data_IF_914679695556
#
_entry.id   IF_914679695556
#
_cell.length_a   1.000
_cell.length_b   1.000
_cell.length_c   1.000
_cell.angle_alpha   90.00
_cell.angle_beta   90.00
_cell.angle_gamma   90.00
#
_symmetry.space_group_name_H-M   'P 1'
#
loop_
_entity.id
_entity.type
_entity.pdbx_description
1 polymer ?
#
# COMPACT_ATOMS: atom_id res chain seq x y z
N UNK A 1 3.88 17.64 -16.66
CA UNK A 1 3.87 17.92 -15.73
C UNK A 1 4.83 19.01 -15.18
N UNK A 2 4.87 20.45 -15.24
CA UNK A 2 5.54 21.74 -14.93
C UNK A 2 6.52 21.98 -13.29
N UNK A 3 7.11 22.83 -12.97
CA UNK A 3 7.67 22.97 -11.60
C UNK A 3 6.40 23.59 -11.01
N UNK A 4 5.71 24.21 -11.38
CA UNK A 4 5.00 24.97 -10.60
C UNK A 4 3.71 24.02 -10.42
N UNK A 5 3.37 23.06 -11.31
CA UNK A 5 2.31 22.30 -10.73
C UNK A 5 2.18 20.83 -9.87
N UNK A 6 3.65 20.67 -9.94
CA UNK A 6 4.44 20.03 -8.96
C UNK A 6 4.06 20.26 -7.63
N UNK A 7 4.84 22.00 -7.58
CA UNK A 7 4.51 22.56 -6.33
C UNK A 7 3.39 22.93 -6.07
N UNK A 8 2.40 22.95 -6.46
CA UNK A 8 1.08 23.04 -6.10
C UNK A 8 -0.25 21.98 -5.95
N UNK A 9 0.23 21.07 -6.80
CA UNK A 9 0.09 18.98 -6.32
C UNK A 9 0.58 19.05 -4.50
N UNK A 10 1.69 19.22 -4.18
CA UNK A 10 2.48 18.81 -3.63
C UNK A 10 1.88 19.73 -2.03
N UNK A 11 1.88 21.08 -2.17
CA UNK A 11 1.10 21.65 -1.40
C UNK A 11 -0.54 21.42 -0.85
N UNK A 12 -0.72 21.11 -1.82
CA UNK A 12 -1.98 20.43 -1.87
C UNK A 12 -2.40 19.02 -0.83
N UNK A 13 -1.28 17.92 -1.43
CA UNK A 13 -1.45 16.92 -0.67
C UNK A 13 -0.76 17.56 0.99
N UNK A 14 0.03 17.96 1.14
CA UNK A 14 0.51 18.50 2.49
C UNK A 14 -0.11 18.79 3.50
N UNK A 15 -1.43 19.61 2.71
CA UNK A 15 -2.67 20.33 3.47
C UNK A 15 -3.65 19.20 3.60
N UNK A 16 -3.46 18.38 3.05
CA UNK A 16 -4.57 16.78 3.60
C UNK A 16 -4.13 16.46 4.80
N UNK A 17 -2.86 16.36 4.97
CA UNK A 17 -2.82 15.60 6.38
C UNK A 17 -3.11 14.22 6.53
N UNK A 18 -2.69 13.71 5.55
CA UNK A 18 -2.73 12.48 5.79
C UNK A 18 -1.84 11.22 6.31
N UNK A 19 -0.57 11.68 6.89
CA UNK A 19 0.21 11.16 7.78
C UNK A 19 -0.59 11.50 8.70
N UNK A 20 -1.29 12.48 9.69
CA UNK A 20 -1.79 11.78 10.65
C UNK A 20 -3.21 11.02 10.71
N UNK A 21 -3.80 10.47 9.70
CA UNK A 21 -4.62 9.37 9.13
C UNK A 21 -3.92 8.17 9.30
N UNK A 22 -3.04 8.34 8.24
CA UNK A 22 -2.66 6.69 7.74
C UNK A 22 -0.87 6.75 8.30
N UNK A 23 -1.13 5.61 9.12
CA UNK A 23 0.75 5.13 9.02
C UNK A 23 1.77 5.13 7.42
N UNK A 24 2.08 6.13 7.48
CA UNK A 24 2.67 6.44 5.96
C UNK A 24 3.97 5.02 5.79
N UNK A 25 4.30 4.70 7.22
CA UNK A 25 5.90 3.92 7.14
C UNK A 25 5.38 2.50 7.04
N UNK A 26 3.81 2.23 7.43
CA UNK A 26 3.67 0.92 7.11
C UNK A 26 2.78 1.00 5.68
N UNK A 27 1.98 1.86 5.13
CA UNK A 27 1.91 1.85 3.66
C UNK A 27 2.49 2.08 2.82
N UNK A 28 4.07 2.95 2.97
CA UNK A 28 5.36 2.69 1.90
C UNK A 28 5.71 1.51 1.89
N UNK A 29 5.54 0.81 3.15
CA UNK A 29 6.52 -0.94 3.29
C UNK A 29 5.77 -1.65 2.37
N UNK A 30 4.65 -1.69 2.75
CA UNK A 30 3.86 -2.56 1.69
C UNK A 30 3.66 -2.66 -0.03
N UNK A 31 3.61 -0.85 -0.23
CA UNK A 31 3.10 -1.00 -1.15
C UNK A 31 5.02 -1.48 -2.22
N UNK A 32 6.27 -0.72 -1.03
CA UNK A 32 7.27 -1.07 -2.03
C UNK A 32 7.45 -2.89 -2.05
N UNK A 33 7.36 -3.71 -1.21
CA UNK A 33 7.60 -4.71 -1.20
C UNK A 33 6.52 -5.83 -2.15
N UNK A 34 5.43 -5.27 -2.32
CA UNK A 34 4.13 -6.13 -3.35
C UNK A 34 4.85 -5.71 -4.50
N UNK A 35 5.21 -4.54 -5.02
CA UNK A 35 5.72 -3.51 -6.57
C UNK A 35 7.05 -4.27 -6.76
N UNK A 36 7.82 -4.59 -5.76
CA UNK A 36 9.47 -5.21 -6.24
C UNK A 36 9.35 -6.92 -5.73
N UNK A 37 8.05 -7.50 -5.58
CA UNK A 37 8.28 -9.19 -5.34
C UNK A 37 7.42 -9.57 -6.54
N UNK A 38 6.66 -8.21 -7.04
CA UNK A 38 5.41 -9.09 -8.05
C UNK A 38 6.57 -8.77 -9.69
N UNK A 39 7.52 -7.57 -9.48
CA UNK A 39 8.95 -7.76 -10.92
C UNK A 39 9.50 -9.00 -11.09
N UNK A 40 10.06 -9.63 -9.40
CA UNK A 40 10.71 -11.16 -9.51
C UNK A 40 9.39 -12.40 -9.46
N UNK A 41 7.97 -11.79 -10.05
CA UNK A 41 6.78 -12.72 -10.62
C UNK A 41 5.85 -13.42 -9.09
N UNK A 42 5.94 -12.46 -8.34
CA UNK A 42 5.60 -12.81 -7.34
C UNK A 42 3.73 -12.30 -7.20
N UNK A 43 2.59 -13.48 -7.23
CA UNK A 43 1.17 -12.93 -7.54
C UNK A 43 0.72 -12.59 -5.79
N UNK A 44 1.46 -12.18 -5.03
CA UNK A 44 0.77 -11.47 -3.58
C UNK A 44 0.70 -9.91 -3.69
N UNK A 45 -0.78 -9.66 -3.40
CA UNK A 45 -1.17 -8.61 -3.28
C UNK A 45 -1.52 -7.51 -1.99
N UNK A 46 -1.15 -6.26 -1.86
CA UNK A 46 -1.00 -5.48 -1.06
C UNK A 46 -1.45 -5.57 0.24
N UNK A 47 -2.98 -6.23 0.20
CA UNK A 47 -3.50 -6.62 1.18
C UNK A 47 -3.13 -8.08 1.72
N UNK A 48 -3.09 -8.70 0.78
CA UNK A 48 -1.95 -9.85 1.43
C UNK A 48 -1.14 -9.77 2.51
N UNK A 49 -0.16 -8.62 1.76
CA UNK A 49 1.10 -7.96 2.63
C UNK A 49 0.71 -7.72 4.18
N UNK A 50 -0.57 -7.10 4.05
CA UNK A 50 -1.57 -6.00 5.13
C UNK A 50 -1.30 -7.34 6.06
N UNK A 51 -2.21 -8.05 5.98
CA UNK A 51 -2.47 -9.48 6.72
C UNK A 51 -1.22 -9.67 7.17
N UNK A 52 -0.48 -10.34 6.53
CA UNK A 52 0.72 -10.91 6.82
C UNK A 52 2.14 -10.17 7.34
N UNK A 53 1.42 -8.68 7.65
CA UNK A 53 2.68 -7.95 8.78
C UNK A 53 2.29 -7.78 9.56
N UNK A 54 0.64 -7.13 9.84
CA UNK A 54 0.16 -6.88 10.76
C UNK A 54 -0.32 -8.09 12.02
N UNK A 55 -0.89 -9.23 10.95
CA UNK A 55 -1.66 -10.55 11.78
C UNK A 55 -0.88 -11.58 11.94
N UNK A 56 0.49 -11.58 11.22
CA UNK A 56 1.33 -12.56 11.53
C UNK A 56 1.04 -13.83 10.35
N UNK A 57 -0.16 -13.71 9.67
CA UNK A 57 -0.86 -14.32 8.80
C UNK A 57 -0.47 -14.44 7.70
N UNK A 58 -0.23 -15.84 6.74
CA UNK A 58 -0.27 -15.73 5.53
C UNK A 58 -1.63 -16.37 4.80
N UNK A 59 -1.92 -15.16 4.04
CA UNK A 59 -2.84 -15.13 2.96
C UNK A 59 -2.96 -16.68 2.77
N UNK A 60 -3.93 -17.80 3.23
CA UNK A 60 -4.07 -19.23 2.11
C UNK A 60 -5.51 -18.93 0.64
N UNK A 61 -5.44 -19.43 0.33
CA UNK A 61 -7.12 -19.45 -1.12
C UNK A 61 -8.10 -19.12 -0.59
N UNK A 62 -8.38 -19.82 0.50
CA UNK A 62 -9.65 -19.49 0.97
C UNK A 62 -9.89 -18.41 1.94
N UNK A 63 -9.00 -17.78 2.28
CA UNK A 63 -8.57 -16.18 3.02
C UNK A 63 -8.97 -15.14 2.10
N UNK A 64 -8.40 -15.93 0.93
CA UNK A 64 -8.19 -15.13 -0.18
C UNK A 64 -9.52 -14.46 -0.97
N UNK A 65 -10.09 -15.11 -0.92
CA UNK A 65 -11.82 -15.44 -1.46
C UNK A 65 -12.81 -14.47 -0.61
N UNK A 66 -12.63 -15.15 0.63
CA UNK A 66 -13.14 -13.77 1.54
C UNK A 66 -12.32 -12.64 2.01
N UNK A 67 -11.50 -12.27 1.45
CA UNK A 67 -10.81 -10.63 1.43
C UNK A 67 -11.30 -10.14 0.22
N UNK A 68 -11.53 -10.53 -0.74
CA UNK A 68 -11.47 -9.89 -1.93
C UNK A 68 -13.41 -9.93 -2.15
N UNK A 69 -14.00 -10.56 -1.57
CA UNK A 69 -15.70 -10.07 -1.78
C UNK A 69 -16.48 -9.01 -0.71
N UNK A 70 -15.39 -8.25 0.05
CA UNK A 70 -15.45 -7.15 0.57
C UNK A 70 -15.37 -5.70 -0.20
#
# INVERSE_FOLDING_TARGET
>A
MNKEEFIQTLEQYKALKLHDVIDYDKFYLYSVITNSTAIEGSTITEVENQVLFDEGITVNSTLREAILEK
#
